data_IF_453301335676
#
_entry.id   IF_453301335676
#
_cell.length_a   1.000
_cell.length_b   1.000
_cell.length_c   1.000
_cell.angle_alpha   90.00
_cell.angle_beta   90.00
_cell.angle_gamma   90.00
#
_symmetry.space_group_name_H-M   'P 1'
#
loop_
_entity.id
_entity.type
_entity.pdbx_description
1 polymer ?
#
# COMPACT_ATOMS: atom_id res chain seq x y z
N UNK A 1 11.55 -16.77 -19.77
CA UNK A 1 11.82 -16.59 -18.56
C UNK A 1 11.86 -14.93 -17.96
N UNK A 2 11.82 -14.45 -19.53
CA UNK A 2 11.52 -13.02 -19.16
C UNK A 2 10.39 -12.45 -19.64
N UNK A 3 9.52 -13.35 -20.33
CA UNK A 3 8.26 -12.81 -21.34
C UNK A 3 6.92 -13.04 -20.25
N UNK A 4 7.33 -13.56 -18.74
CA UNK A 4 6.15 -13.72 -17.77
C UNK A 4 6.40 -12.67 -16.64
N UNK A 5 7.49 -12.61 -16.79
CA UNK A 5 7.84 -10.60 -15.59
C UNK A 5 7.49 -9.85 -16.48
N UNK A 6 7.49 -9.55 -17.73
CA UNK A 6 7.04 -8.42 -18.83
C UNK A 6 5.81 -8.36 -18.67
N UNK A 7 5.36 -9.45 -18.80
CA UNK A 7 3.92 -10.22 -18.99
C UNK A 7 2.77 -9.72 -18.00
N UNK A 8 3.64 -9.61 -16.57
CA UNK A 8 3.13 -9.33 -15.15
C UNK A 8 3.52 -8.30 -14.88
N UNK A 9 4.34 -7.55 -15.09
CA UNK A 9 4.38 -6.20 -15.17
C UNK A 9 3.70 -5.46 -15.64
N UNK A 10 3.17 -5.49 -17.06
CA UNK A 10 2.28 -5.07 -18.13
C UNK A 10 0.61 -4.91 -17.47
N UNK A 11 0.94 -6.38 -16.93
CA UNK A 11 -1.24 -7.30 -16.11
C UNK A 11 -0.79 -5.71 -14.95
N UNK A 12 0.25 -5.34 -14.23
CA UNK A 12 0.08 -4.59 -12.81
C UNK A 12 -0.13 -2.91 -13.44
N UNK A 13 0.62 -2.60 -14.36
CA UNK A 13 0.15 -0.97 -14.89
C UNK A 13 -0.97 -0.85 -15.38
N UNK A 14 -1.40 -1.98 -16.19
CA UNK A 14 -2.73 -2.07 -16.75
C UNK A 14 -3.69 -1.54 -15.59
N UNK A 15 -3.62 -2.76 -14.78
CA UNK A 15 -4.73 -2.62 -13.93
C UNK A 15 -4.97 -1.61 -13.03
N UNK A 16 -3.75 -0.95 -12.19
CA UNK A 16 -3.43 0.50 -11.96
C UNK A 16 -3.75 1.58 -12.17
N UNK A 17 -3.57 1.60 -14.00
CA UNK A 17 -4.06 2.20 -14.70
C UNK A 17 -5.41 2.92 -15.11
N UNK A 18 -6.11 1.38 -14.84
CA UNK A 18 -7.95 2.02 -14.88
C UNK A 18 -8.32 1.92 -13.66
N UNK A 19 -7.53 1.15 -12.37
CA UNK A 19 -8.67 1.18 -11.07
C UNK A 19 -8.37 2.71 -10.27
N UNK A 20 -6.70 3.16 -10.35
CA UNK A 20 -6.73 4.45 -9.38
C UNK A 20 -7.05 5.69 -9.84
N UNK A 21 -7.47 5.83 -11.03
CA UNK A 21 -8.42 7.31 -11.61
C UNK A 21 -9.55 6.93 -11.58
N UNK A 22 -10.12 5.43 -11.34
CA UNK A 22 -11.84 5.57 -10.98
C UNK A 22 -12.02 5.17 -9.90
N UNK A 23 -10.82 5.15 -8.77
CA UNK A 23 -10.63 5.39 -7.16
C UNK A 23 -11.09 6.84 -6.82
N UNK A 24 -9.90 7.59 -7.59
CA UNK A 24 -9.53 8.53 -7.57
C UNK A 24 -10.90 9.39 -8.13
N UNK A 25 -11.60 9.32 -8.61
CA UNK A 25 -13.04 9.85 -9.18
C UNK A 25 -14.02 9.48 -8.03
N UNK A 26 -14.20 8.02 -7.50
CA UNK A 26 -14.88 7.93 -6.26
C UNK A 26 -14.81 8.69 -5.00
N UNK A 27 -14.01 9.51 -4.87
CA UNK A 27 -13.11 10.46 -4.19
C UNK A 27 -12.59 9.59 -2.89
N UNK A 28 -11.73 8.39 -3.07
CA UNK A 28 -11.11 7.55 -2.72
C UNK A 28 -9.21 8.02 -2.84
N UNK A 29 -9.14 8.07 -1.79
CA UNK A 29 -7.71 7.76 -2.02
C UNK A 29 -6.40 6.55 -3.07
N UNK A 30 -5.38 6.90 -3.65
CA UNK A 30 -4.80 6.46 -4.40
C UNK A 30 -4.22 4.89 -4.42
N UNK A 31 -4.39 5.19 -3.06
CA UNK A 31 -3.73 3.53 -2.10
C UNK A 31 -4.72 3.01 -1.89
N UNK A 32 -6.53 3.24 -2.11
CA UNK A 32 -7.22 2.29 -2.21
C UNK A 32 -7.19 1.73 -3.27
N UNK A 33 -7.42 2.62 -4.81
CA UNK A 33 -7.48 1.88 -5.91
C UNK A 33 -6.27 1.20 -6.12
N UNK A 34 -5.07 1.50 -5.70
CA UNK A 34 -4.07 0.16 -5.96
C UNK A 34 -4.64 -1.01 -5.47
N UNK A 35 -4.91 -1.07 -4.06
CA UNK A 35 -5.35 -1.92 -2.96
C UNK A 35 -6.64 -3.36 -3.86
N UNK A 36 -7.73 -2.43 -4.16
CA UNK A 36 -8.78 -2.73 -5.42
C UNK A 36 -8.29 -3.44 -6.65
N UNK A 37 -7.03 -3.32 -7.20
CA UNK A 37 -6.84 -3.49 -8.66
C UNK A 37 -5.61 -4.88 -7.93
N UNK A 38 -5.07 -4.86 -7.08
CA UNK A 38 -4.44 -6.05 -6.29
C UNK A 38 -5.20 -7.08 -5.99
N UNK A 39 -6.23 -6.75 -5.39
CA UNK A 39 -7.18 -7.67 -5.06
C UNK A 39 -7.64 -8.59 -6.52
N UNK A 40 -8.56 -7.82 -7.28
CA UNK A 40 -9.01 -8.08 -8.52
C UNK A 40 -8.16 -8.71 -9.33
N UNK A 41 -6.87 -8.27 -9.75
CA UNK A 41 -5.78 -9.17 -10.90
C UNK A 41 -4.94 -10.31 -9.75
N UNK A 42 -5.27 -10.64 -8.43
CA UNK A 42 -4.71 -11.42 -7.39
C UNK A 42 -5.77 -13.00 -7.98
N UNK A 43 -5.24 -14.39 -7.48
CA UNK A 43 -5.46 -15.27 -7.63
C UNK A 43 -6.94 -15.75 -7.36
N UNK A 44 -7.28 -14.83 -5.80
CA UNK A 44 -8.36 -14.69 -5.47
C UNK A 44 -10.22 -14.55 -6.41
N UNK A 45 -9.64 -13.66 -7.46
CA UNK A 45 -10.59 -12.72 -8.06
C UNK A 45 -10.48 -12.96 -10.15
N UNK A 46 -9.85 -12.99 -10.14
CA UNK A 46 -9.01 -13.24 -11.69
C UNK A 46 -7.82 -14.00 -12.44
N UNK A 47 -7.42 -14.24 -11.36
CA UNK A 47 -6.12 -15.35 -10.94
C UNK A 47 -5.28 -15.08 -12.08
N UNK A 48 -4.93 -13.52 -12.89
CA UNK A 48 -4.24 -13.06 -13.61
C UNK A 48 -2.37 -12.81 -13.35
N UNK A 49 -2.53 -13.15 -11.67
CA UNK A 49 -0.88 -12.86 -11.27
C UNK A 49 -1.14 -13.62 -10.11
N UNK A 50 -0.11 -14.24 -9.44
CA UNK A 50 -0.04 -14.94 -8.42
C UNK A 50 1.06 -16.60 -8.11
N UNK A 51 0.56 -17.12 -9.10
CA UNK A 51 1.48 -18.27 -8.94
C UNK A 51 2.76 -18.60 -8.89
N UNK A 52 3.34 -17.44 -8.97
CA UNK A 52 5.32 -17.60 -8.43
C UNK A 52 5.14 -16.56 -7.40
N UNK A 53 4.69 -16.64 -6.26
CA UNK A 53 4.59 -16.05 -4.92
C UNK A 53 6.19 -14.76 -4.61
N UNK A 54 6.94 -15.65 -4.69
CA UNK A 54 8.44 -15.26 -4.28
C UNK A 54 9.01 -13.72 -4.54
N UNK A 55 8.65 -14.10 -5.47
CA UNK A 55 9.42 -12.88 -6.08
C UNK A 55 8.67 -11.27 -6.24
N UNK A 56 7.49 -11.67 -5.92
CA UNK A 56 6.42 -10.23 -5.65
C UNK A 56 6.23 -9.60 -4.41
N UNK A 57 6.59 -10.47 -3.40
CA UNK A 57 6.41 -10.28 -2.11
C UNK A 57 7.59 -8.89 -2.50
N UNK A 58 9.06 -9.39 -2.57
CA UNK A 58 10.57 -8.71 -2.51
C UNK A 58 10.53 -7.83 -3.04
N UNK A 59 9.54 -7.48 -4.35
CA UNK A 59 9.71 -6.18 -5.03
C UNK A 59 8.53 -5.07 -4.16
N UNK A 60 7.40 -5.68 -3.46
CA UNK A 60 6.83 -5.28 -2.58
C UNK A 60 6.92 -4.17 -1.69
N UNK A 61 8.26 -5.12 -0.97
CA UNK A 61 9.06 -4.75 0.10
C UNK A 61 9.78 -3.34 -0.20
N UNK A 62 10.46 -3.93 -1.12
CA UNK A 62 11.23 -2.61 -1.91
C UNK A 62 10.49 -1.36 -2.10
N UNK A 63 9.14 -1.81 -2.74
CA UNK A 63 8.27 -0.12 -3.12
C UNK A 63 7.59 0.53 -1.90
N UNK A 64 7.39 -0.48 -0.41
CA UNK A 64 7.29 0.41 0.64
C UNK A 64 8.11 0.97 1.42
N UNK A 65 9.69 0.42 1.11
CA UNK A 65 11.12 1.27 1.30
C UNK A 65 10.96 2.67 0.91
N UNK A 66 10.80 2.52 -0.58
CA UNK A 66 11.07 3.77 -1.30
C UNK A 66 10.02 4.70 -1.20
N UNK A 67 8.53 4.58 -0.54
CA UNK A 67 7.85 5.07 -0.24
C UNK A 67 7.70 5.81 1.35
N UNK A 68 7.70 5.33 2.16
CA UNK A 68 8.40 5.62 3.41
C UNK A 68 9.45 6.77 3.49
N UNK A 69 11.18 6.41 2.42
CA UNK A 69 11.80 6.88 2.42
C UNK A 69 11.21 8.39 1.86
N UNK A 70 10.32 8.42 0.77
CA UNK A 70 9.84 9.51 -0.41
C UNK A 70 9.25 10.41 1.18
N UNK A 71 8.48 9.36 1.88
CA UNK A 71 7.70 10.25 3.37
C UNK A 71 8.39 11.09 3.47
N UNK A 72 9.48 10.71 4.50
CA UNK A 72 10.75 11.21 5.42
C UNK A 72 11.66 12.07 4.77
N UNK A 73 11.45 11.83 3.45
CA UNK A 73 12.18 13.58 2.59
C UNK A 73 11.05 14.63 2.72
N UNK A 74 9.89 14.31 2.29
CA UNK A 74 9.09 15.51 2.19
C UNK A 74 8.91 15.95 3.73
N UNK A 75 8.68 14.83 4.73
CA UNK A 75 8.50 15.34 6.64
C UNK A 75 9.72 16.43 6.97
N UNK A 76 9.13 17.78 7.30
CA UNK A 76 10.23 18.60 7.99
C UNK A 76 10.33 18.32 9.69
N UNK A 77 11.54 17.40 9.77
CA UNK A 77 11.97 17.31 11.44
C UNK A 77 11.35 18.56 12.53
N UNK A 78 11.84 19.29 12.09
CA UNK A 78 11.19 20.81 13.22
C UNK A 78 9.45 20.68 13.18
N UNK A 79 8.68 20.54 12.44
CA UNK A 79 7.58 20.32 12.67
C UNK A 79 6.86 19.09 13.19
N UNK A 80 7.50 17.79 12.77
CA UNK A 80 7.50 16.56 13.80
C UNK A 80 7.86 16.90 15.16
N UNK A 81 8.92 17.76 15.47
CA UNK A 81 9.01 18.07 16.73
C UNK A 81 8.05 19.13 18.17
N UNK A 82 8.11 19.75 16.94
CA UNK A 82 6.59 20.46 17.46
C UNK A 82 5.45 19.47 17.51
N UNK A 83 5.01 19.22 16.67
CA UNK A 83 3.88 17.93 17.39
C UNK A 83 3.94 16.51 17.86
N UNK A 84 5.49 16.57 18.50
CA UNK A 84 5.90 15.43 19.51
C UNK A 84 4.51 15.00 20.25
N UNK A 85 3.85 15.69 21.61
CA UNK A 85 3.52 15.48 22.40
C UNK A 85 1.69 15.16 21.28
N UNK A 86 1.50 15.38 20.91
CA UNK A 86 0.42 15.23 20.06
C UNK A 86 0.01 13.63 19.28
N UNK A 87 1.41 13.70 18.69
CA UNK A 87 1.85 12.32 17.92
C UNK A 87 1.90 11.45 18.74
N UNK A 88 3.16 11.75 19.90
CA UNK A 88 2.97 10.24 20.74
C UNK A 88 2.23 10.02 22.33
N UNK A 89 0.97 11.31 22.10
CA UNK A 89 0.20 11.05 23.19
C UNK A 89 -0.83 10.39 22.68
N UNK A 90 -1.96 11.68 21.79
CA UNK A 90 -3.11 10.75 21.03
C UNK A 90 -3.21 9.95 19.92
N UNK A 91 -1.87 9.74 19.11
CA UNK A 91 -1.62 9.47 17.93
C UNK A 91 -0.93 8.02 18.44
N UNK A 92 -0.61 7.65 19.29
CA UNK A 92 -0.14 6.71 19.89
C UNK A 92 -1.07 5.82 20.78
N UNK A 93 -1.82 5.97 21.53
CA UNK A 93 -3.23 6.39 22.58
C UNK A 93 -4.04 5.27 21.03
N UNK A 94 -4.58 6.33 20.03
CA UNK A 94 -5.07 5.72 19.17
C UNK A 94 -4.94 4.31 18.67
N UNK A 95 -3.56 4.20 17.96
CA UNK A 95 -2.74 3.32 17.53
C UNK A 95 -3.30 2.19 18.18
N UNK A 96 -2.60 2.46 19.63
CA UNK A 96 -2.74 0.95 20.66
C UNK A 96 -4.26 0.41 20.60
N UNK A 97 -5.28 1.22 20.51
CA UNK A 97 -6.67 0.94 21.27
C UNK A 97 -6.74 0.73 20.11
N UNK A 98 -6.78 0.84 18.64
CA UNK A 98 -7.28 0.20 17.57
C UNK A 98 -6.29 -1.02 17.16
N UNK A 99 -5.47 -0.70 17.46
CA UNK A 99 -4.42 -2.54 17.54
C UNK A 99 -5.06 -3.71 18.63
N UNK A 100 -5.25 -3.25 19.89
CA UNK A 100 -5.78 -3.84 20.63
C UNK A 100 -7.86 -4.10 20.36
N UNK A 101 -8.02 -3.60 19.84
CA UNK A 101 -9.70 -3.43 19.42
C UNK A 101 -9.49 -4.99 18.33
N UNK A 102 -8.96 -4.40 17.66
CA UNK A 102 -8.78 -5.85 16.26
C UNK A 102 -7.86 -6.67 16.98
N UNK A 103 -7.03 -6.74 17.34
CA UNK A 103 -6.29 -8.31 17.92
C UNK A 103 -6.96 -8.99 19.20
N UNK A 104 -7.96 -8.01 19.70
CA UNK A 104 -8.05 -8.33 20.93
C UNK A 104 -9.43 -9.22 20.26
N UNK A 105 -9.93 -8.64 19.16
CA UNK A 105 -11.02 -9.85 18.34
C UNK A 105 -10.84 -10.76 17.32
N UNK A 106 -9.79 -11.19 17.31
CA UNK A 106 -9.18 -12.48 16.90
C UNK A 106 -8.94 -13.02 18.16
#
# INVERSE_FOLDING_TARGET
>A
MTDSVLAQAFIYLCAATIFVPIAKRLGLGAVLGYLIAGVIIGPFALGLVGTEGHHVMHFAEFGVVMMLFLVGLELRPALLWQLRQPILGLGGLQVAVTAAAVGGAA
#
